data_IF_819548012125
#
_entry.id   IF_819548012125
#
_cell.length_a   1.000
_cell.length_b   1.000
_cell.length_c   1.000
_cell.angle_alpha   90.00
_cell.angle_beta   90.00
_cell.angle_gamma   90.00
#
_symmetry.space_group_name_H-M   'P 1'
#
loop_
_entity.id
_entity.type
_entity.pdbx_description
1 polymer ?
#
# COMPACT_ATOMS: atom_id res chain seq x y z
N UNK A 1 12.75 -27.50 42.87
CA UNK A 1 12.84 -27.69 41.20
C UNK A 1 12.13 -26.48 41.03
N UNK A 2 12.47 -25.10 40.10
CA UNK A 2 12.05 -23.85 39.65
C UNK A 2 11.19 -24.65 38.34
N UNK A 3 10.02 -24.74 38.01
CA UNK A 3 9.19 -24.46 36.64
C UNK A 3 9.23 -23.08 36.32
N UNK A 4 10.13 -22.10 35.83
CA UNK A 4 10.22 -20.50 35.89
C UNK A 4 10.06 -20.56 34.44
N UNK A 5 9.00 -21.02 33.40
CA UNK A 5 9.01 -20.66 32.00
C UNK A 5 7.57 -21.02 31.02
N UNK A 6 6.88 -20.30 32.06
CA UNK A 6 5.36 -20.01 31.23
C UNK A 6 4.74 -19.12 30.77
N UNK A 7 5.52 -17.94 30.13
CA UNK A 7 5.08 -17.25 28.98
C UNK A 7 4.16 -16.63 29.95
N UNK A 8 4.34 -15.13 30.59
CA UNK A 8 3.64 -14.43 30.75
C UNK A 8 2.66 -13.71 29.40
N UNK A 9 1.89 -14.22 28.86
CA UNK A 9 0.85 -13.76 27.85
C UNK A 9 0.35 -12.56 28.37
N UNK A 10 0.81 -11.53 27.56
CA UNK A 10 -0.08 -10.47 26.81
C UNK A 10 -1.30 -10.39 27.16
N UNK A 11 -1.55 -9.52 28.35
CA UNK A 11 -3.14 -9.17 28.41
C UNK A 11 -3.87 -8.15 27.07
N UNK A 12 -3.85 -9.03 26.08
CA UNK A 12 -4.37 -8.78 25.13
C UNK A 12 -4.70 -10.05 24.15
N UNK A 13 -4.77 -10.77 24.49
CA UNK A 13 -4.91 -11.33 23.85
C UNK A 13 -6.83 -11.79 23.25
N UNK A 14 -7.32 -10.95 22.44
CA UNK A 14 -8.12 -11.36 21.74
C UNK A 14 -8.41 -10.56 19.89
N UNK A 15 -8.09 -9.33 20.32
CA UNK A 15 -7.08 -9.11 18.90
C UNK A 15 -6.11 -9.49 18.45
N UNK A 16 -5.31 -10.18 18.34
CA UNK A 16 -4.59 -10.55 18.01
C UNK A 16 -4.31 -11.82 16.89
N UNK A 17 -5.28 -12.53 17.91
CA UNK A 17 -5.93 -13.92 17.67
C UNK A 17 -6.95 -14.10 16.36
N UNK A 18 -7.61 -12.56 16.34
CA UNK A 18 -8.92 -12.74 15.44
C UNK A 18 -7.70 -12.34 14.38
N UNK A 19 -7.15 -11.32 14.63
CA UNK A 19 -6.15 -10.90 13.53
C UNK A 19 -5.28 -12.00 12.52
N UNK A 20 -5.06 -12.69 13.29
CA UNK A 20 -4.29 -14.10 13.14
C UNK A 20 -5.31 -14.99 11.97
N UNK A 21 -6.36 -15.29 12.81
CA UNK A 21 -7.16 -16.31 11.76
C UNK A 21 -7.51 -15.59 11.03
N UNK A 22 -7.76 -14.00 10.71
CA UNK A 22 -8.62 -13.41 9.50
C UNK A 22 -7.23 -14.20 8.80
N UNK A 23 -5.94 -13.48 8.85
CA UNK A 23 -4.88 -13.31 8.04
C UNK A 23 -4.58 -14.97 7.38
N UNK A 24 -4.80 -15.88 8.08
CA UNK A 24 -4.49 -17.62 7.46
C UNK A 24 -6.09 -17.55 6.62
N UNK A 25 -7.26 -17.31 7.03
CA UNK A 25 -8.15 -17.05 6.16
C UNK A 25 -8.23 -16.63 4.93
N UNK A 26 -7.47 -15.48 4.82
CA UNK A 26 -7.01 -14.50 3.50
C UNK A 26 -6.19 -14.81 2.71
N UNK A 27 -5.38 -15.71 3.48
CA UNK A 27 -3.82 -15.88 3.01
C UNK A 27 -4.29 -17.48 1.97
N UNK A 28 -5.13 -18.52 2.98
CA UNK A 28 -5.85 -19.35 2.24
C UNK A 28 -6.34 -19.43 0.53
N UNK A 29 -7.09 -18.00 0.92
CA UNK A 29 -7.98 -17.53 -0.35
C UNK A 29 -7.21 -17.39 -1.39
N UNK A 30 -6.32 -15.95 -1.35
CA UNK A 30 -5.66 -15.43 -1.79
C UNK A 30 -4.64 -16.68 -2.94
N UNK A 31 -3.78 -17.93 -1.73
CA UNK A 31 -3.21 -18.61 -2.68
C UNK A 31 -4.18 -19.43 -3.62
N UNK A 32 -5.26 -20.18 -3.37
CA UNK A 32 -6.20 -21.00 -3.49
C UNK A 32 -6.56 -20.24 -5.14
N UNK A 33 -6.82 -18.47 -4.95
CA UNK A 33 -7.29 -17.73 -6.20
C UNK A 33 -6.20 -17.50 -6.94
N UNK A 34 -4.95 -17.21 -6.68
CA UNK A 34 -3.89 -17.37 -7.63
C UNK A 34 -3.03 -18.86 -8.10
N UNK A 35 -3.38 -19.57 -7.61
CA UNK A 35 -2.47 -21.11 -7.79
C UNK A 35 -1.30 -21.01 -7.55
N UNK A 36 -0.50 -20.55 -6.15
CA UNK A 36 0.62 -20.14 -6.07
C UNK A 36 0.93 -20.72 -4.79
N UNK A 37 1.89 -20.96 -4.47
CA UNK A 37 2.52 -21.49 -3.03
C UNK A 37 3.10 -19.86 -2.20
N UNK A 38 3.56 -19.01 -2.75
CA UNK A 38 4.08 -17.49 -2.92
C UNK A 38 3.57 -16.87 -2.12
N UNK A 39 3.26 -17.65 -1.06
CA UNK A 39 2.80 -17.04 0.31
C UNK A 39 3.09 -15.71 0.93
N UNK A 40 4.51 -15.12 0.80
CA UNK A 40 5.34 -13.86 1.11
C UNK A 40 4.80 -12.89 0.49
N UNK A 41 4.29 -13.03 -0.91
CA UNK A 41 3.91 -11.93 -1.92
C UNK A 41 2.10 -11.82 -1.18
N UNK A 42 1.59 -12.83 -1.18
CA UNK A 42 -0.22 -13.02 -1.11
C UNK A 42 0.09 -12.09 0.50
N UNK A 43 0.93 -12.13 1.62
CA UNK A 43 0.96 -11.68 2.85
C UNK A 43 0.97 -10.18 2.48
N UNK A 44 2.01 -9.34 1.30
CA UNK A 44 2.11 -8.11 1.17
C UNK A 44 0.97 -7.77 0.82
N UNK A 45 -0.35 -8.11 0.14
CA UNK A 45 -1.67 -7.56 -0.43
C UNK A 45 -2.55 -7.50 0.87
N UNK A 46 -2.24 -8.95 1.78
CA UNK A 46 -3.84 -8.81 3.05
C UNK A 46 -3.08 -7.77 4.04
N UNK A 47 -1.42 -7.74 4.12
CA UNK A 47 -1.07 -6.94 5.01
C UNK A 47 -2.09 -5.27 4.62
N UNK A 48 -1.71 -5.11 3.54
CA UNK A 48 -2.31 -3.75 3.02
C UNK A 48 -3.54 -3.33 2.97
N UNK A 49 -4.17 -4.43 2.92
CA UNK A 49 -5.65 -4.60 3.26
C UNK A 49 -6.45 -4.80 4.90
N UNK A 50 -5.10 -5.35 5.43
CA UNK A 50 -5.97 -5.44 6.70
C UNK A 50 -5.56 -3.78 7.65
N UNK A 51 -4.22 -3.46 7.45
CA UNK A 51 -3.74 -2.51 8.38
C UNK A 51 -4.20 -1.00 7.17
N UNK A 52 -4.63 -0.67 6.52
CA UNK A 52 -5.07 0.42 5.71
C UNK A 52 -4.98 1.49 6.62
N UNK A 53 -5.71 1.67 8.00
CA UNK A 53 -6.28 2.68 9.19
C UNK A 53 -4.78 3.15 9.16
N UNK A 54 -3.99 2.62 9.69
CA UNK A 54 -2.57 2.97 10.71
C UNK A 54 -1.89 3.91 9.59
N UNK A 55 -2.19 3.67 8.00
CA UNK A 55 -1.43 4.51 7.25
C UNK A 55 -2.06 6.11 7.50
N UNK A 56 -2.90 6.49 7.39
CA UNK A 56 -3.70 7.95 7.79
C UNK A 56 -3.38 8.56 9.20
N UNK A 57 -3.24 7.43 10.06
CA UNK A 57 -3.17 8.23 11.57
C UNK A 57 -1.66 8.28 11.90
N UNK A 58 -0.85 7.24 11.14
CA UNK A 58 0.98 7.44 11.22
C UNK A 58 1.26 8.38 9.74
N UNK A 59 1.39 8.60 9.21
CA UNK A 59 1.65 9.25 8.36
C UNK A 59 0.99 10.32 7.69
N UNK A 60 -0.15 10.79 8.72
CA UNK A 60 -0.98 12.01 7.71
C UNK A 60 -1.83 12.08 6.15
N UNK A 61 -1.64 10.71 5.65
CA UNK A 61 -2.21 11.18 4.08
C UNK A 61 -2.76 9.46 4.22
N UNK A 62 -3.95 9.40 3.41
CA UNK A 62 -4.48 8.21 3.18
C UNK A 62 -3.80 7.66 2.12
N UNK A 63 -3.63 6.11 2.04
CA UNK A 63 -3.06 5.00 1.22
C UNK A 63 -3.19 5.09 0.02
N UNK A 64 -2.36 5.45 -1.19
CA UNK A 64 -2.29 6.07 -2.12
C UNK A 64 -2.60 4.39 -3.10
N UNK A 65 -3.92 4.51 -3.74
CA UNK A 65 -4.21 3.07 -4.36
C UNK A 65 -4.73 3.35 -5.79
N UNK A 66 -3.96 2.49 -6.82
CA UNK A 66 -4.30 2.63 -8.03
C UNK A 66 -3.93 3.78 -8.95
N UNK A 67 -3.85 3.66 -10.35
CA UNK A 67 -2.20 5.07 -10.71
C UNK A 67 -3.40 6.08 -11.00
N UNK A 68 -5.10 6.49 -10.44
CA UNK A 68 -5.17 7.53 -10.27
C UNK A 68 -4.76 8.05 -9.00
N UNK A 69 -4.31 7.64 -7.61
CA UNK A 69 -3.82 8.59 -6.75
C UNK A 69 -2.48 8.81 -7.31
N UNK A 70 -2.13 8.49 -8.24
CA UNK A 70 -0.54 9.33 -8.56
C UNK A 70 -0.77 10.22 -9.69
N UNK A 71 -2.09 10.28 -9.54
CA UNK A 71 -2.54 11.64 -10.64
C UNK A 71 -3.00 11.69 -11.82
N UNK A 72 -2.82 10.39 -12.64
CA UNK A 72 -2.95 10.18 -13.65
C UNK A 72 -5.02 10.06 -13.77
N UNK A 73 -4.97 10.76 -14.34
CA UNK A 73 -6.65 10.85 -15.18
C UNK A 73 -7.29 9.36 -15.30
N UNK A 74 -8.31 9.36 -15.35
CA UNK A 74 -9.25 7.81 -15.27
C UNK A 74 -9.32 7.69 -16.55
N UNK A 75 -9.95 8.58 -17.41
CA UNK A 75 -9.91 8.11 -19.07
C UNK A 75 -8.49 7.77 -19.53
N UNK A 76 -6.98 8.57 -19.13
CA UNK A 76 -5.98 8.15 -19.70
C UNK A 76 -5.36 6.67 -18.80
N UNK A 77 -5.77 6.16 -17.80
CA UNK A 77 -5.96 4.95 -17.38
C UNK A 77 -6.44 3.72 -18.20
N UNK A 78 -7.36 3.94 -18.76
CA UNK A 78 -8.50 3.01 -19.57
C UNK A 78 -7.69 2.76 -20.54
N UNK A 79 -7.22 3.92 -20.99
CA UNK A 79 -6.31 3.98 -22.95
C UNK A 79 -4.82 3.18 -21.97
N UNK A 80 -4.08 3.10 -20.92
CA UNK A 80 -2.99 2.22 -20.99
C UNK A 80 -3.23 0.89 -20.80
N UNK A 81 -2.25 0.45 -22.08
CA UNK A 81 -2.03 -0.70 -22.17
C UNK A 81 -1.42 -1.54 -21.96
N UNK A 82 -0.01 -0.94 -21.69
CA UNK A 82 1.59 -1.16 -21.43
C UNK A 82 2.06 -0.44 -20.06
N UNK A 83 2.91 -1.15 -19.83
CA UNK A 83 3.99 -0.46 -18.61
C UNK A 83 4.76 0.33 -18.80
N UNK A 84 5.18 0.21 -20.17
CA UNK A 84 5.57 1.72 -20.75
C UNK A 84 5.33 2.78 -20.86
N UNK A 85 3.68 2.63 -21.31
CA UNK A 85 2.70 3.82 -21.48
C UNK A 85 3.09 4.26 -19.61
N UNK A 86 2.52 3.45 -18.66
CA UNK A 86 2.30 3.77 -17.62
C UNK A 86 3.46 4.70 -16.99
N UNK A 87 4.72 4.51 -17.33
CA UNK A 87 5.86 5.05 -17.23
C UNK A 87 6.26 6.15 -17.49
N UNK A 88 5.50 6.56 -19.24
CA UNK A 88 6.05 7.60 -19.60
C UNK A 88 4.71 8.65 -19.50
N UNK A 89 3.33 8.09 -18.66
CA UNK A 89 2.47 9.21 -18.26
C UNK A 89 3.05 9.66 -16.56
N UNK A 90 3.81 8.89 -15.85
CA UNK A 90 4.39 9.26 -14.71
C UNK A 90 5.27 10.01 -14.90
N UNK A 91 6.32 10.23 -15.84
CA UNK A 91 7.27 11.11 -16.30
C UNK A 91 6.97 12.25 -16.86
N UNK A 92 5.92 12.39 -17.24
CA UNK A 92 5.09 13.42 -17.59
C UNK A 92 4.78 14.57 -16.74
N UNK A 93 3.87 13.72 -15.70
CA UNK A 93 3.48 14.52 -13.95
C UNK A 93 4.48 14.66 -13.49
N UNK A 94 5.71 14.23 -13.57
CA UNK A 94 6.41 14.57 -12.85
C UNK A 94 7.57 15.81 -13.43
N UNK A 95 7.65 15.70 -14.64
CA UNK A 95 7.93 16.35 -15.92
C UNK A 95 7.46 17.86 -15.70
N UNK A 96 6.12 18.22 -15.28
CA UNK A 96 5.50 19.11 -15.12
C UNK A 96 5.21 20.24 -13.86
N UNK A 97 5.48 19.33 -12.95
CA UNK A 97 5.92 19.78 -11.74
C UNK A 97 6.75 20.66 -11.04
N UNK A 98 8.27 20.30 -11.96
CA UNK A 98 9.56 20.87 -11.75
C UNK A 98 9.34 22.02 -12.73
N UNK A 99 8.27 22.02 -13.59
CA UNK A 99 7.95 23.52 -14.32
C UNK A 99 7.40 24.84 -13.44
N UNK A 100 6.29 24.35 -13.01
CA UNK A 100 5.59 24.76 -11.51
C UNK A 100 6.23 25.60 -10.90
N UNK A 101 7.65 24.58 -10.24
CA UNK A 101 7.62 25.30 -9.08
C UNK A 101 9.41 26.08 -9.74
N UNK A 102 9.84 26.22 -10.69
CA UNK A 102 10.43 27.11 -11.28
C UNK A 102 9.61 28.27 -11.64
N UNK A 103 8.37 28.08 -12.40
CA UNK A 103 8.32 29.47 -12.51
C UNK A 103 7.36 30.07 -11.01
N UNK A 104 6.64 29.62 -10.43
CA UNK A 104 6.50 30.51 -8.92
C UNK A 104 8.01 30.85 -8.13
N UNK A 105 9.47 30.34 -8.42
CA UNK A 105 10.00 30.89 -7.90
C UNK A 105 10.72 32.31 -8.46
N UNK A 106 10.43 32.07 -10.18
CA UNK A 106 10.99 33.12 -10.84
C UNK A 106 10.19 34.56 -10.56
N UNK A 107 8.44 34.49 -10.39
CA UNK A 107 7.94 35.56 -10.18
C UNK A 107 7.96 36.23 -8.96
N UNK A 108 8.82 36.37 -7.76
CA UNK A 108 9.09 36.58 -6.54
C UNK A 108 10.45 37.42 -7.02
N UNK A 109 11.06 37.66 -8.34
CA UNK A 109 12.36 38.44 -8.46
C UNK A 109 11.89 39.41 -9.88
N UNK A 110 10.68 39.70 -9.05
CA UNK A 110 10.20 41.26 -9.83
C UNK A 110 9.61 42.20 -8.74
#
# INVERSE_FOLDING_TARGET
>A
MEENLSTQACRSQGSVERVYGYIEEMLGAWINENNTTDWPTGIKFIQFKTFRSPDEGMFGTPAKVGLASAGIHHDEINNLCSEDEIENSLKKLNGGLKKMTLQTRNRKKT
#
